data_IF_195173190804
#
_entry.id   IF_195173190804
#
_cell.length_a   1.000
_cell.length_b   1.000
_cell.length_c   1.000
_cell.angle_alpha   90.00
_cell.angle_beta   90.00
_cell.angle_gamma   90.00
#
_symmetry.space_group_name_H-M   'P 1'
#
loop_
_entity.id
_entity.type
_entity.pdbx_description
1 polymer ?
#
# COMPACT_ATOMS: atom_id res chain seq x y z
N UNK A 1 -6.08 -5.87 1.86
CA UNK A 1 -7.42 -6.01 1.53
C UNK A 1 -7.24 -7.94 1.45
N UNK A 2 -6.63 -8.29 0.96
CA UNK A 2 -6.40 -9.83 0.68
C UNK A 2 -6.26 -10.64 2.18
N UNK A 3 -5.49 -10.41 3.43
CA UNK A 3 -4.70 -11.08 4.73
C UNK A 3 -6.23 -11.90 5.38
N UNK A 4 -7.57 -10.87 5.55
CA UNK A 4 -8.47 -11.34 6.01
C UNK A 4 -9.48 -11.82 5.43
N UNK A 5 -9.75 -11.84 4.13
CA UNK A 5 -10.34 -12.81 3.44
C UNK A 5 -10.13 -14.24 3.22
N UNK A 6 -8.64 -14.10 3.04
CA UNK A 6 -8.02 -15.56 3.41
C UNK A 6 -7.78 -16.43 4.79
N UNK A 7 -8.08 -14.83 5.87
CA UNK A 7 -8.35 -16.14 7.07
C UNK A 7 -9.24 -16.27 7.20
N UNK A 8 -10.38 -15.63 6.91
CA UNK A 8 -11.42 -15.98 7.18
C UNK A 8 -12.58 -17.51 6.30
N UNK A 9 -11.83 -17.88 4.99
CA UNK A 9 -11.72 -18.73 4.47
C UNK A 9 -11.08 -20.29 5.12
N UNK A 10 -10.32 -19.92 5.45
CA UNK A 10 -9.00 -20.86 5.91
C UNK A 10 -9.74 -21.56 7.75
N UNK A 11 -10.10 -20.26 8.56
CA UNK A 11 -11.09 -20.50 9.49
C UNK A 11 -11.90 -21.62 9.02
N UNK A 12 -13.00 -21.50 8.40
CA UNK A 12 -14.16 -22.23 8.02
C UNK A 12 -14.15 -23.77 7.25
N UNK A 13 -12.73 -23.39 6.83
CA UNK A 13 -12.10 -25.17 6.46
C UNK A 13 -11.54 -25.82 7.73
N UNK A 14 -11.08 -24.97 8.00
CA UNK A 14 -10.88 -25.85 9.78
C UNK A 14 -11.53 -26.32 10.64
N UNK A 15 -12.61 -25.40 10.58
CA UNK A 15 -13.96 -25.53 11.84
C UNK A 15 -14.63 -26.65 10.85
N UNK A 16 -14.74 -26.27 10.05
CA UNK A 16 -15.63 -28.04 8.77
C UNK A 16 -14.74 -29.47 9.36
N UNK A 17 -13.16 -29.47 9.28
CA UNK A 17 -12.29 -30.54 8.94
C UNK A 17 -12.05 -31.36 10.58
N UNK A 18 -11.57 -30.70 11.52
CA UNK A 18 -11.38 -30.96 12.95
C UNK A 18 -12.05 -30.29 14.22
N UNK A 19 -13.15 -29.43 13.74
CA UNK A 19 -13.74 -28.98 14.62
C UNK A 19 -13.03 -27.56 15.30
N UNK A 20 -14.06 -26.73 16.13
CA UNK A 20 -13.95 -25.27 17.18
C UNK A 20 -12.20 -25.11 17.14
N UNK A 21 -11.71 -25.72 17.99
CA UNK A 21 -10.36 -25.92 18.88
C UNK A 21 -8.93 -25.86 17.26
N UNK A 22 -9.74 -26.21 16.37
CA UNK A 22 -8.56 -27.05 15.04
C UNK A 22 -8.78 -24.81 14.34
N UNK A 23 -9.76 -24.03 14.03
CA UNK A 23 -10.31 -23.22 13.71
C UNK A 23 -9.70 -21.81 14.26
N UNK A 24 -9.60 -22.06 15.83
CA UNK A 24 -8.83 -21.08 16.28
C UNK A 24 -7.56 -21.62 15.94
N UNK A 25 -6.68 -22.25 15.74
CA UNK A 25 -5.36 -22.32 16.03
C UNK A 25 -5.20 -21.76 14.70
N UNK A 26 -5.77 -22.49 13.64
CA UNK A 26 -5.31 -21.39 12.08
C UNK A 26 -5.80 -19.88 12.20
N UNK A 27 -6.69 -19.47 12.91
CA UNK A 27 -6.81 -17.95 12.91
C UNK A 27 -5.30 -17.02 13.28
N UNK A 28 -5.16 -18.22 14.58
CA UNK A 28 -4.08 -17.14 15.42
C UNK A 28 -2.89 -17.61 14.63
N UNK A 29 -2.88 -18.65 14.03
CA UNK A 29 -0.92 -18.65 13.24
C UNK A 29 -1.55 -17.95 11.89
N UNK A 30 -2.54 -17.73 11.06
CA UNK A 30 -2.52 -17.05 10.00
C UNK A 30 -2.58 -15.77 10.43
N UNK A 31 -3.79 -15.10 11.28
CA UNK A 31 -3.48 -13.83 12.14
C UNK A 31 -1.79 -13.28 12.27
N UNK A 32 -1.25 -14.01 12.77
CA UNK A 32 0.43 -13.52 12.83
C UNK A 32 0.87 -13.18 11.73
N UNK A 33 0.83 -14.65 10.94
CA UNK A 33 1.19 -14.39 9.42
C UNK A 33 0.76 -12.96 8.82
N UNK A 34 -0.51 -12.49 8.83
CA UNK A 34 -1.54 -11.59 7.98
C UNK A 34 -0.21 -10.38 8.79
N UNK A 35 -0.38 -10.25 9.90
CA UNK A 35 -0.07 -8.72 10.64
C UNK A 35 1.91 -8.67 10.32
N UNK A 36 2.40 -10.19 10.22
CA UNK A 36 3.64 -9.71 9.60
C UNK A 36 3.95 -9.38 8.41
N UNK A 37 2.98 -9.82 7.23
CA UNK A 37 3.08 -9.49 5.89
C UNK A 37 2.56 -7.68 5.57
N UNK A 38 1.39 -7.62 6.51
CA UNK A 38 1.18 -6.01 7.01
C UNK A 38 2.34 -5.31 7.30
N UNK A 39 2.75 -5.66 8.60
CA UNK A 39 3.91 -4.55 9.51
C UNK A 39 5.27 -4.73 8.78
N UNK A 40 5.55 -6.24 8.52
CA UNK A 40 7.19 -6.00 8.61
C UNK A 40 7.02 -6.19 6.70
N UNK A 41 6.28 -7.35 6.52
CA UNK A 41 6.58 -7.28 4.77
C UNK A 41 5.95 -5.98 3.55
N UNK A 42 5.34 -5.59 3.88
CA UNK A 42 4.93 -4.36 2.87
C UNK A 42 5.47 -3.57 3.31
N UNK A 43 6.15 -3.00 4.54
CA UNK A 43 7.10 -1.94 5.11
C UNK A 43 8.57 -2.45 4.19
N UNK A 44 8.87 -3.84 4.51
CA UNK A 44 10.07 -4.04 3.90
C UNK A 44 10.18 -4.00 2.67
N UNK A 45 9.04 -4.21 1.60
CA UNK A 45 9.01 -3.99 -0.05
C UNK A 45 9.01 -2.83 -0.33
N UNK A 46 7.91 -1.93 0.22
CA UNK A 46 7.53 -0.45 0.72
C UNK A 46 8.69 0.45 1.21
N UNK A 47 9.78 0.35 1.82
CA UNK A 47 10.67 0.57 2.46
C UNK A 47 11.31 1.39 2.11
N UNK A 48 11.48 1.51 0.53
CA UNK A 48 12.02 2.30 0.47
C UNK A 48 10.72 3.14 -0.72
N UNK A 49 9.44 3.38 -0.59
CA UNK A 49 8.69 4.52 -0.75
C UNK A 49 9.69 5.31 -0.89
N UNK A 50 9.68 6.35 -2.30
CA UNK A 50 10.20 7.19 -2.21
C UNK A 50 10.19 8.24 -1.98
N UNK A 51 11.11 8.78 -1.08
CA UNK A 51 10.69 10.21 0.07
C UNK A 51 11.28 11.17 -1.33
N UNK A 52 9.43 11.35 -1.71
CA UNK A 52 9.26 12.78 -2.10
C UNK A 52 8.57 13.41 -1.57
N UNK A 53 9.48 14.72 -0.93
CA UNK A 53 9.24 15.58 -0.31
C UNK A 53 7.85 16.43 -0.63
N UNK A 54 6.39 15.85 0.49
CA UNK A 54 5.75 16.65 0.19
C UNK A 54 5.33 17.99 -0.35
N UNK A 55 6.77 18.75 -0.30
CA UNK A 55 6.62 20.08 -0.90
C UNK A 55 6.55 19.91 -2.72
N UNK A 56 7.10 18.84 -3.19
CA UNK A 56 6.53 18.83 -4.51
C UNK A 56 5.63 18.69 -5.21
N UNK A 57 4.76 17.76 -4.48
CA UNK A 57 3.61 17.50 -4.68
C UNK A 57 2.78 19.03 -4.43
N UNK A 58 2.90 19.62 -3.47
CA UNK A 58 2.37 21.11 -3.22
C UNK A 58 2.80 22.01 -4.38
N UNK A 59 4.31 22.04 -4.99
CA UNK A 59 4.87 22.61 -5.91
C UNK A 59 3.81 22.63 -7.20
N UNK A 60 3.72 21.10 -7.58
CA UNK A 60 3.28 20.55 -8.58
C UNK A 60 1.86 20.64 -9.03
N UNK A 61 1.15 20.87 -7.52
CA UNK A 61 -0.28 20.83 -7.63
C UNK A 61 -0.45 22.92 -7.79
N UNK A 62 0.56 23.99 -7.28
CA UNK A 62 0.51 25.61 -7.38
C UNK A 62 0.72 25.62 -9.07
N UNK A 63 1.89 24.61 -9.78
CA UNK A 63 2.24 24.78 -11.05
C UNK A 63 1.31 24.60 -11.39
N UNK A 64 0.67 23.07 -11.81
CA UNK A 64 -0.32 22.68 -12.88
C UNK A 64 -1.83 23.70 -12.42
N UNK A 65 -2.24 23.91 -10.91
CA UNK A 65 -3.51 24.54 -10.70
C UNK A 65 -3.22 26.06 -11.19
N UNK A 66 -2.33 26.85 -11.87
CA UNK A 66 -1.69 28.00 -12.13
C UNK A 66 -2.24 27.48 -13.53
N UNK A 67 -1.77 26.82 -14.18
CA UNK A 67 -1.52 26.55 -16.22
C UNK A 67 -3.04 26.02 -16.17
N UNK A 68 -3.65 25.20 -16.15
CA UNK A 68 -5.09 24.34 -15.96
C UNK A 68 -5.66 24.50 -15.26
N UNK A 69 -6.00 25.12 -14.54
CA UNK A 69 -7.13 25.57 -13.19
C UNK A 69 -7.73 24.44 -12.26
N UNK A 70 -8.29 24.02 -11.94
CA UNK A 70 -9.37 23.31 -11.32
C UNK A 70 -8.73 21.70 -11.97
N UNK A 71 -8.80 21.54 -13.48
CA UNK A 71 -8.34 20.41 -14.00
C UNK A 71 -7.16 20.21 -14.07
N UNK A 72 -6.37 20.80 -13.85
CA UNK A 72 -4.68 20.63 -13.24
C UNK A 72 -4.35 19.97 -11.76
N UNK A 73 -5.23 20.38 -10.92
CA UNK A 73 -5.11 19.84 -9.19
C UNK A 73 -5.26 18.55 -9.48
N UNK A 74 -6.48 17.56 -10.45
CA UNK A 74 -6.25 16.43 -10.93
C UNK A 74 -4.79 15.55 -11.11
N UNK A 75 -4.36 16.47 -12.11
CA UNK A 75 -3.42 15.87 -13.65
C UNK A 75 -1.99 16.26 -12.13
N UNK A 76 -2.19 16.81 -11.13
CA UNK A 76 -0.79 17.76 -10.55
C UNK A 76 -0.50 16.35 -9.98
N UNK A 77 -1.08 14.87 -9.28
CA UNK A 77 -0.78 13.98 -8.72
C UNK A 77 0.23 12.91 -9.81
N UNK A 78 -0.65 12.64 -10.46
CA UNK A 78 0.13 11.84 -11.69
C UNK A 78 1.29 12.59 -12.49
N UNK A 79 1.60 13.69 -12.45
CA UNK A 79 2.81 14.94 -13.15
C UNK A 79 3.73 14.48 -12.21
N UNK A 80 3.43 14.62 -10.74
CA UNK A 80 4.55 14.77 -9.76
C UNK A 80 5.20 13.45 -9.94
N UNK A 81 4.42 12.57 -10.03
CA UNK A 81 5.23 11.17 -9.68
C UNK A 81 5.76 10.91 -11.19
N UNK A 82 5.74 11.55 -12.32
CA UNK A 82 6.19 11.24 -13.57
C UNK A 82 7.48 12.48 -13.51
N UNK A 83 7.47 13.42 -13.00
CA UNK A 83 8.77 13.97 -13.17
C UNK A 83 9.77 13.53 -12.13
N UNK A 84 8.96 13.05 -10.71
CA UNK A 84 9.56 12.69 -9.83
C UNK A 84 10.88 11.43 -10.20
N UNK A 85 10.18 10.99 -10.80
CA UNK A 85 10.38 8.95 -11.48
C UNK A 85 11.82 10.01 -12.46
N UNK A 86 11.57 10.63 -13.42
CA UNK A 86 11.95 11.08 -14.36
C UNK A 86 13.74 11.97 -13.71
N UNK A 87 13.67 12.62 -12.30
CA UNK A 87 14.55 13.00 -11.56
C UNK A 87 15.91 12.00 -10.67
N UNK A 88 14.75 11.32 -10.33
CA UNK A 88 15.76 9.39 -9.91
C UNK A 88 16.19 9.09 -10.96
N UNK A 89 15.80 8.93 -12.18
CA UNK A 89 16.62 8.33 -13.28
C UNK A 89 18.17 9.24 -13.44
N UNK A 90 17.97 10.33 -13.56
CA UNK A 90 18.85 10.95 -13.73
C UNK A 90 20.07 11.21 -12.46
N UNK A 91 19.45 10.88 -11.40
CA UNK A 91 20.30 10.77 -9.77
C UNK A 91 20.95 9.43 -9.88
N UNK A 92 20.58 8.52 -10.43
CA UNK A 92 21.96 7.01 -10.15
C UNK A 92 22.56 7.38 -12.05
#
# INVERSE_FOLDING_TARGET
MGGIATASLAALVALSAKGPLAALLVLAGYGVIALLEGKVLIPYIYGRTVGFHPALVLLAIFAFGKLFGFLGIFLAVPMTILGAGILKHWRR
#
